data_IF_019971192162
#
_entry.id   IF_019971192162
#
_cell.length_a   1.000
_cell.length_b   1.000
_cell.length_c   1.000
_cell.angle_alpha   90.00
_cell.angle_beta   90.00
_cell.angle_gamma   90.00
#
_symmetry.space_group_name_H-M   'P 1'
#
loop_
_entity.id
_entity.type
_entity.pdbx_description
1 polymer ?
#
# COMPACT_ATOMS: atom_id res chain seq x y z
N UNK A 1 27.86 13.53 -1.83
CA UNK A 1 26.67 14.05 -2.68
C UNK A 1 26.14 13.26 -4.34
N UNK A 2 25.66 12.20 -3.32
CA UNK A 2 25.51 11.61 -4.86
C UNK A 2 24.03 12.04 -5.41
N UNK A 3 24.54 12.72 -6.22
CA UNK A 3 22.98 13.20 -6.70
C UNK A 3 22.22 11.94 -7.70
N UNK A 4 21.31 11.18 -6.40
CA UNK A 4 20.30 10.57 -7.24
C UNK A 4 19.51 10.50 -8.79
N UNK A 5 20.18 10.97 -9.60
CA UNK A 5 19.91 10.83 -10.77
C UNK A 5 18.13 10.29 -11.56
N UNK A 6 17.62 11.04 -11.53
CA UNK A 6 16.56 10.31 -11.92
C UNK A 6 15.37 11.12 -11.17
N UNK A 7 14.80 11.60 -10.07
CA UNK A 7 14.22 11.77 -9.54
C UNK A 7 13.40 13.02 -10.55
N UNK A 8 12.37 13.58 -10.89
CA UNK A 8 11.62 14.43 -11.79
C UNK A 8 11.53 16.23 -10.70
N UNK A 9 11.86 16.98 -11.04
CA UNK A 9 11.69 18.09 -10.38
C UNK A 9 10.25 18.49 -9.76
N UNK A 10 9.51 17.82 -10.68
CA UNK A 10 7.63 17.56 -10.78
C UNK A 10 7.37 17.12 -9.51
N UNK A 11 7.91 16.58 -8.56
CA UNK A 11 6.89 16.32 -7.25
C UNK A 11 6.93 16.93 -5.88
N UNK A 12 6.63 18.37 -6.65
CA UNK A 12 6.31 19.73 -5.83
C UNK A 12 5.15 19.18 -4.70
N UNK A 13 5.46 19.32 -3.24
CA UNK A 13 4.27 19.84 -2.62
C UNK A 13 2.59 19.93 -3.24
N UNK A 14 2.88 20.91 -4.13
CA UNK A 14 1.47 21.58 -4.25
C UNK A 14 1.15 20.75 -5.64
N UNK A 15 1.75 20.47 -6.44
CA UNK A 15 1.20 19.27 -7.39
C UNK A 15 0.59 18.08 -6.92
N UNK A 16 1.48 17.53 -5.77
CA UNK A 16 0.79 16.35 -5.16
C UNK A 16 -0.42 16.87 -4.21
N UNK A 17 -0.46 18.01 -3.58
CA UNK A 17 -1.69 18.45 -3.02
C UNK A 17 -2.85 18.81 -3.65
N UNK A 18 -2.64 19.11 -5.13
CA UNK A 18 -3.55 19.15 -6.34
C UNK A 18 -4.27 18.20 -6.75
N UNK A 19 -3.30 17.54 -6.87
CA UNK A 19 -3.63 15.76 -7.33
C UNK A 19 -4.91 14.85 -6.37
N UNK A 20 -4.33 14.97 -5.33
CA UNK A 20 -5.09 14.37 -4.20
C UNK A 20 -6.06 15.01 -3.32
N UNK A 21 -5.94 16.47 -3.31
CA UNK A 21 -6.80 17.01 -2.83
C UNK A 21 -8.07 16.48 -2.62
N UNK A 22 -8.86 16.03 -3.93
CA UNK A 22 -10.18 15.94 -4.35
C UNK A 22 -10.60 14.64 -3.49
N UNK A 23 -10.54 14.44 -1.82
CA UNK A 23 -10.53 13.22 -1.23
C UNK A 23 -10.36 11.71 -1.71
N UNK A 24 -8.31 11.77 -2.75
CA UNK A 24 -8.25 10.51 -3.57
C UNK A 24 -8.21 9.34 -1.99
N UNK A 25 -8.76 8.45 -2.39
CA UNK A 25 -8.61 6.95 -1.70
C UNK A 25 -7.62 5.67 -2.59
N UNK A 26 -7.64 5.99 -3.94
CA UNK A 26 -7.02 5.14 -4.70
C UNK A 26 -5.36 5.89 -5.56
N UNK A 27 -4.46 5.58 -5.38
CA UNK A 27 -3.47 6.25 -6.13
C UNK A 27 -2.97 5.20 -7.46
N UNK A 28 -3.19 5.08 -8.66
CA UNK A 28 -2.83 4.28 -9.66
C UNK A 28 -1.22 4.48 -9.78
N UNK A 29 -0.51 4.14 -9.47
CA UNK A 29 1.02 4.43 -9.88
C UNK A 29 1.50 4.54 -8.50
N UNK A 30 2.69 5.61 -8.37
CA UNK A 30 3.58 5.50 -7.88
C UNK A 30 4.00 6.66 -6.85
N UNK A 31 3.63 6.73 -5.57
CA UNK A 31 3.40 8.17 -4.50
C UNK A 31 4.85 8.49 -3.96
N UNK A 32 5.42 9.48 -4.51
CA UNK A 32 6.73 9.88 -3.95
C UNK A 32 6.77 10.82 -3.06
N UNK A 33 6.90 10.55 -2.12
CA UNK A 33 7.54 11.97 -0.62
C UNK A 33 8.41 12.84 -0.81
N UNK A 34 9.00 13.69 -1.35
CA UNK A 34 10.18 13.90 -1.52
C UNK A 34 10.49 15.51 -0.87
N UNK A 35 11.46 16.23 0.07
CA UNK A 35 12.03 17.66 0.09
C UNK A 35 10.87 18.25 1.12
N UNK A 36 9.57 17.71 1.94
CA UNK A 36 9.01 18.18 2.58
C UNK A 36 9.66 18.88 3.82
N UNK A 37 9.66 20.22 3.68
CA UNK A 37 10.43 20.87 4.85
C UNK A 37 9.16 22.55 5.19
N UNK A 38 9.31 22.75 6.45
CA UNK A 38 8.42 23.76 7.34
C UNK A 38 8.45 25.04 6.11
N UNK A 39 7.93 25.93 6.14
CA UNK A 39 7.99 27.18 5.42
C UNK A 39 9.09 28.27 6.36
N UNK A 40 9.54 29.16 5.52
CA UNK A 40 10.73 30.07 6.53
C UNK A 40 10.02 30.46 8.10
N UNK A 41 8.65 30.59 8.18
CA UNK A 41 8.01 31.13 9.57
C UNK A 41 8.25 29.44 10.33
N UNK A 42 8.29 28.39 10.09
CA UNK A 42 8.32 27.41 10.70
C UNK A 42 6.86 26.48 10.09
N UNK A 43 6.44 26.83 9.95
CA UNK A 43 4.88 26.28 9.41
C UNK A 43 4.82 24.99 8.25
N UNK A 44 4.14 23.79 9.48
CA UNK A 44 4.25 22.47 8.38
C UNK A 44 3.53 22.18 7.14
N UNK A 45 3.92 21.77 6.23
CA UNK A 45 2.88 21.57 5.26
C UNK A 45 1.89 20.34 5.17
N UNK A 46 0.75 21.07 5.01
CA UNK A 46 -0.65 20.64 4.87
C UNK A 46 -0.64 19.61 4.31
N UNK A 47 -0.81 18.43 5.17
CA UNK A 47 -0.54 16.91 4.36
C UNK A 47 -2.14 15.98 4.23
N UNK A 48 -3.08 17.09 5.02
CA UNK A 48 -4.44 16.34 5.46
C UNK A 48 -5.06 15.59 4.48
N UNK A 49 -4.67 15.88 2.78
CA UNK A 49 -5.21 15.50 1.66
C UNK A 49 -4.26 13.42 1.66
N UNK A 50 -3.85 13.34 2.46
CA UNK A 50 -2.78 11.82 2.65
C UNK A 50 -3.74 10.98 3.36
N UNK A 51 -4.45 11.46 4.45
CA UNK A 51 -5.25 10.66 5.04
C UNK A 51 -6.28 10.08 4.65
N UNK A 52 -6.64 10.33 3.33
CA UNK A 52 -7.88 9.46 2.17
C UNK A 52 -7.42 8.58 1.94
N UNK A 53 -5.72 8.55 1.91
CA UNK A 53 -5.44 7.11 0.72
C UNK A 53 -5.48 6.25 1.48
N UNK A 54 -6.02 4.83 0.61
CA UNK A 54 -6.36 3.77 1.20
C UNK A 54 -5.34 2.77 0.53
N UNK A 55 -4.77 3.52 -0.66
CA UNK A 55 -4.14 1.67 -1.42
C UNK A 55 -3.19 2.99 -2.43
N UNK A 56 -2.19 2.37 -2.86
CA UNK A 56 -1.31 2.85 -3.48
C UNK A 56 -0.73 1.61 -4.99
N UNK A 57 -0.98 1.04 -6.07
CA UNK A 57 -1.25 0.38 -6.45
C UNK A 57 0.92 0.18 -7.60
N UNK A 58 1.70 1.30 -7.51
CA UNK A 58 3.22 1.23 -7.32
C UNK A 58 3.72 1.20 -6.38
N UNK A 59 4.75 2.02 -5.82
CA UNK A 59 5.67 2.05 -4.71
C UNK A 59 5.15 3.75 -3.98
N UNK A 60 5.90 3.14 -2.62
CA UNK A 60 5.83 4.34 -2.17
C UNK A 60 7.68 5.28 -1.75
N UNK A 61 7.65 6.05 -1.68
CA UNK A 61 9.10 6.85 -1.81
C UNK A 61 8.42 8.05 -0.63
N UNK A 62 9.38 8.10 0.81
CA UNK A 62 9.37 8.91 1.36
C UNK A 62 11.08 9.43 1.28
N UNK A 63 11.61 10.50 1.30
CA UNK A 63 12.63 10.91 1.57
C UNK A 63 13.03 12.27 1.44
N UNK A 64 14.25 12.51 2.33
CA UNK A 64 14.68 13.80 2.14
C UNK A 64 13.65 15.30 3.19
N UNK A 65 12.52 14.53 3.85
CA UNK A 65 11.81 15.30 4.49
C UNK A 65 11.82 15.62 5.93
N UNK A 66 12.18 17.36 6.40
CA UNK A 66 12.69 17.34 7.61
C UNK A 66 11.13 17.96 8.54
N UNK A 67 10.08 17.39 8.59
CA UNK A 67 8.15 17.63 8.83
C UNK A 67 8.48 16.89 10.17
N UNK A 68 6.99 17.03 11.10
CA UNK A 68 6.88 16.38 11.82
C UNK A 68 6.35 15.05 11.86
N UNK A 69 5.27 15.11 10.86
CA UNK A 69 4.26 13.65 10.51
C UNK A 69 3.82 13.37 9.14
N UNK A 70 3.90 12.03 8.71
CA UNK A 70 3.17 12.00 7.47
C UNK A 70 2.10 11.00 7.33
N UNK A 71 0.78 11.97 7.60
CA UNK A 71 -0.35 10.87 7.97
C UNK A 71 -1.21 9.95 6.92
N UNK A 72 -0.27 8.92 6.25
CA UNK A 72 -0.66 7.59 6.40
C UNK A 72 -2.20 7.15 6.50
N UNK A 73 -3.07 7.85 7.35
CA UNK A 73 -3.91 6.95 8.90
C UNK A 73 -4.82 6.23 7.82
N UNK A 74 -5.14 6.18 6.61
CA UNK A 74 -6.23 4.90 5.94
C UNK A 74 -5.54 3.94 5.08
N UNK A 75 -4.44 4.32 4.99
CA UNK A 75 -3.40 3.75 4.05
C UNK A 75 -3.38 2.14 4.40
N UNK A 76 -4.07 1.10 3.31
CA UNK A 76 -4.17 -0.44 3.92
C UNK A 76 -3.32 -1.06 3.34
N UNK A 77 -2.95 -0.88 1.71
CA UNK A 77 -2.60 -1.79 1.02
C UNK A 77 -1.15 -0.81 -0.01
N UNK A 78 0.41 -1.53 -0.24
CA UNK A 78 0.79 -0.96 -1.09
C UNK A 78 1.02 -1.96 -1.89
N UNK A 79 1.04 -1.75 -3.49
CA UNK A 79 1.15 -3.40 -4.06
C UNK A 79 2.35 -3.41 -4.90
N UNK A 80 2.70 -2.27 -5.51
CA UNK A 80 4.31 -2.64 -5.82
C UNK A 80 4.06 -3.04 -7.45
N UNK A 81 2.88 -2.70 -8.00
CA UNK A 81 3.13 -3.20 -9.38
C UNK A 81 4.09 -2.23 -9.89
N UNK A 82 4.39 -2.61 -11.08
CA UNK A 82 5.43 -2.72 -12.51
C UNK A 82 6.95 -2.68 -12.18
N UNK A 83 7.06 -3.77 -10.92
CA UNK A 83 8.78 -3.93 -10.70
C UNK A 83 9.46 -3.53 -9.21
N UNK A 84 8.60 -1.90 -8.38
CA UNK A 84 9.50 -1.60 -7.94
C UNK A 84 10.17 -0.59 -8.37
N UNK A 85 10.55 0.08 -7.06
CA UNK A 85 12.06 1.15 -7.76
C UNK A 85 12.80 0.36 -6.89
N UNK A 86 13.94 0.87 -8.48
CA UNK A 86 16.12 0.05 -8.00
C UNK A 86 16.59 1.15 -7.47
N UNK A 87 16.75 0.79 -6.27
CA UNK A 87 17.73 1.37 -5.35
C UNK A 87 19.06 1.45 -5.99
N UNK A 88 19.53 0.18 -6.35
CA UNK A 88 20.84 -0.29 -6.73
C UNK A 88 20.46 -1.13 -8.22
N UNK A 89 21.65 -1.44 -8.58
CA UNK A 89 21.37 -2.69 -9.63
C UNK A 89 21.39 -4.18 -9.07
N UNK A 90 22.39 -4.42 -7.78
CA UNK A 90 22.50 -5.54 -7.38
C UNK A 90 21.48 -5.58 -5.96
N UNK A 91 20.72 -4.48 -5.87
CA UNK A 91 19.34 -5.03 -4.73
C UNK A 91 17.83 -4.91 -5.21
N UNK A 92 17.09 -5.69 -4.51
CA UNK A 92 15.60 -6.35 -4.93
C UNK A 92 15.24 -5.08 -5.01
N UNK A 93 14.34 -5.12 -5.80
CA UNK A 93 13.50 -3.54 -6.36
C UNK A 93 12.62 -3.61 -4.91
N UNK A 94 12.36 -1.76 -4.15
CA UNK A 94 11.44 -1.34 -2.83
C UNK A 94 10.64 -1.21 -3.97
N UNK A 95 9.13 -1.63 -3.04
CA UNK A 95 7.89 -0.76 -3.21
C UNK A 95 7.54 0.21 -1.63
N UNK A 96 8.00 0.17 -0.49
CA UNK A 96 8.35 1.09 -0.06
C UNK A 96 10.08 1.54 0.41
N UNK A 97 10.10 3.11 -0.09
CA UNK A 97 11.31 3.19 0.48
C UNK A 97 11.62 4.45 1.43
N UNK A 98 11.89 4.31 2.85
CA UNK A 98 11.99 5.66 3.84
C UNK A 98 13.57 5.59 4.22
N UNK A 99 13.68 7.47 3.58
CA UNK A 99 15.38 7.49 3.85
C UNK A 99 15.69 8.93 3.68
N UNK A 100 16.54 8.72 5.00
CA UNK A 100 17.12 10.26 5.06
C UNK A 100 15.83 11.13 5.44
N UNK A 101 15.28 11.37 6.15
CA UNK A 101 13.72 12.08 6.56
C UNK A 101 14.17 12.83 7.60
N UNK A 102 15.53 14.10 7.60
CA UNK A 102 15.83 14.88 8.74
C UNK A 102 16.70 15.67 7.97
N UNK A 103 16.92 17.17 8.84
CA UNK A 103 18.08 18.35 8.42
C UNK A 103 18.73 18.49 9.72
N UNK A 104 19.40 19.61 9.59
CA UNK A 104 20.49 19.65 10.46
C UNK A 104 19.76 20.01 12.16
N UNK A 105 18.39 20.34 12.40
CA UNK A 105 17.12 20.39 13.42
C UNK A 105 16.30 20.07 13.50
N UNK A 106 15.99 19.29 12.53
CA UNK A 106 14.62 18.94 12.41
C UNK A 106 14.59 17.65 12.16
N UNK A 107 13.76 16.57 12.33
CA UNK A 107 13.73 14.80 12.14
C UNK A 107 12.36 14.78 11.63
N UNK A 108 11.97 13.86 10.96
CA UNK A 108 10.92 12.88 10.91
C UNK A 108 10.21 12.10 12.08
N UNK A 109 9.02 12.48 12.79
CA UNK A 109 8.99 11.75 14.19
C UNK A 109 7.76 10.30 13.54
N UNK A 110 7.61 10.49 12.64
CA UNK A 110 6.30 9.73 12.75
C UNK A 110 5.79 9.64 11.30
N UNK A 111 5.87 8.64 10.75
CA UNK A 111 4.92 8.05 9.47
C UNK A 111 3.60 7.29 10.10
N UNK A 112 2.66 7.72 10.22
CA UNK A 112 1.40 7.32 10.29
C UNK A 112 0.81 5.85 9.39
N UNK A 113 1.12 5.08 9.86
CA UNK A 113 0.17 3.49 8.57
C UNK A 113 -0.25 2.70 9.70
N UNK A 114 -1.17 3.23 10.84
CA UNK A 114 -1.89 2.23 11.62
C UNK A 114 -3.06 1.94 11.19
N UNK A 115 -3.47 1.95 9.95
CA UNK A 115 -4.06 0.94 8.88
C UNK A 115 -3.50 0.18 7.88
N UNK A 116 -2.19 -0.04 7.84
CA UNK A 116 -1.74 -0.65 6.40
C UNK A 116 -1.66 -2.15 7.27
N UNK A 117 -2.06 -2.69 6.17
CA UNK A 117 -2.36 -4.52 6.03
C UNK A 117 -1.67 -5.54 5.27
N UNK A 118 -1.51 -4.92 4.55
CA UNK A 118 -0.73 -5.45 3.34
C UNK A 118 0.32 -4.67 2.37
N UNK A 119 1.47 -5.48 2.27
CA UNK A 119 2.68 -4.68 1.15
C UNK A 119 2.74 -6.24 0.14
N UNK A 120 2.77 -5.97 -1.07
CA UNK A 120 1.82 -6.75 -2.06
C UNK A 120 3.21 -7.88 -3.01
N UNK A 121 3.82 -6.68 -3.13
CA UNK A 121 5.23 -7.08 -4.11
C UNK A 121 6.45 -6.27 -3.71
N UNK A 122 7.82 -6.82 -3.80
CA UNK A 122 8.82 -6.13 -3.42
C UNK A 122 9.05 -5.71 -1.60
N UNK A 123 10.56 -5.05 -1.85
CA UNK A 123 11.10 -5.31 -1.06
C UNK A 123 10.85 -3.67 0.33
N UNK A 124 10.77 -3.69 1.70
CA UNK A 124 10.86 -2.63 2.30
C UNK A 124 12.05 -2.10 2.96
N UNK A 125 12.59 -0.68 2.56
CA UNK A 125 14.11 -0.28 3.30
C UNK A 125 13.80 0.88 3.47
N UNK A 126 14.34 0.65 4.46
CA UNK A 126 14.32 2.03 5.79
C UNK A 126 15.98 2.45 6.05
N UNK A 127 16.17 3.45 5.61
CA UNK A 127 17.63 3.87 5.38
C UNK A 127 17.66 5.33 5.99
N UNK A 128 19.01 5.16 6.68
CA UNK A 128 19.37 7.02 7.65
C UNK A 128 18.65 7.82 8.33
N UNK A 129 17.54 6.75 9.04
CA UNK A 129 16.43 7.85 9.26
C UNK A 129 16.84 7.67 11.24
N UNK A 130 17.21 9.15 11.70
CA UNK A 130 17.55 9.30 12.96
C UNK A 130 16.65 8.08 14.21
N UNK A 131 15.30 8.48 13.87
CA UNK A 131 14.22 7.91 14.77
C UNK A 131 14.14 6.04 14.72
N UNK A 132 14.62 5.93 13.46
CA UNK A 132 14.16 4.10 13.45
C UNK A 132 13.07 3.91 13.04
N UNK A 133 13.23 2.85 13.79
CA UNK A 133 11.54 2.09 13.70
C UNK A 133 10.34 2.71 14.36
N UNK A 134 10.74 3.60 15.61
CA UNK A 134 9.29 4.68 16.18
C UNK A 134 8.55 5.08 15.07
N UNK A 135 9.46 5.80 13.77
CA UNK A 135 9.09 6.61 13.16
C UNK A 135 7.86 5.83 12.19
N UNK A 136 7.42 4.58 12.30
CA UNK A 136 6.48 3.31 12.10
C UNK A 136 5.71 2.97 13.00
N UNK A 137 5.76 3.68 14.19
CA UNK A 137 5.06 3.19 15.47
C UNK A 137 4.92 1.68 15.85
N UNK A 138 6.15 0.82 15.62
CA UNK A 138 6.38 -0.54 15.68
C UNK A 138 5.94 -1.23 15.05
N UNK A 139 5.71 -0.83 13.48
CA UNK A 139 4.71 -1.67 12.72
C UNK A 139 5.98 -3.04 12.45
N UNK A 140 5.71 -4.08 12.13
CA UNK A 140 6.08 -5.41 11.92
C UNK A 140 6.25 -5.54 10.53
N UNK A 141 6.99 -5.30 9.62
CA UNK A 141 6.86 -5.11 8.49
C UNK A 141 6.61 -6.93 7.53
N UNK A 142 7.07 -7.44 8.47
CA UNK A 142 7.15 -8.55 7.73
C UNK A 142 5.94 -9.73 8.14
N UNK A 143 4.92 -8.83 9.26
CA UNK A 143 3.27 -9.32 8.78
C UNK A 143 2.71 -9.16 7.99
N UNK A 144 3.15 -8.07 7.08
CA UNK A 144 2.46 -7.38 6.03
C UNK A 144 2.94 -8.05 4.91
N UNK A 145 4.25 -8.63 4.65
CA UNK A 145 4.53 -9.09 3.29
C UNK A 145 3.23 -10.42 2.97
N UNK A 146 3.24 -9.90 1.53
CA UNK A 146 1.77 -11.00 0.81
C UNK A 146 2.98 -12.26 0.92
N UNK A 147 3.57 -11.92 0.86
CA UNK A 147 4.91 -13.52 0.43
C UNK A 147 6.11 -13.69 1.39
N UNK A 148 5.92 -13.42 2.60
CA UNK A 148 6.94 -13.49 3.66
C UNK A 148 8.23 -14.36 3.09
N UNK A 149 8.44 -15.60 2.66
CA UNK A 149 9.07 -16.31 2.20
C UNK A 149 10.22 -15.63 0.70
N UNK A 150 9.73 -14.59 0.28
CA UNK A 150 10.52 -14.05 -0.75
C UNK A 150 10.76 -12.40 -0.26
N UNK A 151 9.87 -11.85 0.50
CA UNK A 151 9.68 -10.49 0.74
C UNK A 151 10.75 -10.06 1.78
N UNK A 152 11.64 -9.11 2.02
CA UNK A 152 12.68 -8.90 3.09
C UNK A 152 12.47 -7.61 3.55
N UNK A 153 12.37 -6.91 4.74
CA UNK A 153 13.17 -5.70 4.94
C UNK A 153 14.21 -5.46 5.68
N UNK A 154 14.62 -4.48 5.00
CA UNK A 154 16.03 -4.13 5.42
C UNK A 154 16.08 -2.46 5.48
N UNK A 155 17.14 -2.70 6.77
CA UNK A 155 17.13 -1.35 7.42
C UNK A 155 18.76 -1.09 7.73
N UNK A 156 19.07 0.40 8.20
CA UNK A 156 20.09 0.91 8.71
C UNK A 156 19.83 2.20 9.35
N UNK A 157 20.47 2.07 10.51
CA UNK A 157 20.45 3.33 11.38
C UNK A 157 21.52 4.71 10.42
N UNK A 158 21.16 6.09 10.80
CA UNK A 158 22.65 6.53 10.83
C UNK A 158 23.16 7.21 12.19
N UNK A 159 24.18 6.58 12.43
CA UNK A 159 25.07 6.62 13.31
C UNK A 159 25.88 7.83 13.77
N UNK A 160 25.88 8.55 12.80
CA UNK A 160 27.03 9.96 13.00
C UNK A 160 25.86 11.14 13.53
N UNK A 161 24.92 11.04 13.80
CA UNK A 161 24.12 12.18 14.16
C UNK A 161 24.31 12.45 15.93
N UNK A 162 24.62 13.23 16.40
CA UNK A 162 24.74 13.81 17.68
C UNK A 162 23.27 13.91 18.72
N UNK A 163 22.22 13.45 17.86
CA UNK A 163 21.15 13.91 18.51
C UNK A 163 20.02 12.97 19.09
N UNK A 164 20.63 11.49 19.30
CA UNK A 164 20.03 10.70 20.20
C UNK A 164 21.01 9.76 20.96
N UNK A 165 20.43 10.07 22.45
CA UNK A 165 20.47 9.57 23.73
C UNK A 165 20.40 7.97 23.03
N UNK A 166 21.20 7.46 23.72
CA UNK A 166 21.34 5.83 23.35
C UNK A 166 20.11 4.58 23.49
N UNK A 167 19.46 5.12 23.44
CA UNK A 167 17.99 4.34 23.84
C UNK A 167 17.17 4.18 22.41
N UNK A 168 17.27 4.60 21.89
CA UNK A 168 16.39 4.58 20.29
C UNK A 168 16.97 4.04 19.03
N UNK A 169 18.17 3.52 19.59
CA UNK A 169 19.17 3.10 18.46
C UNK A 169 19.14 1.43 17.87
N UNK A 170 18.08 0.65 18.44
CA UNK A 170 17.99 -0.20 17.84
C UNK A 170 17.33 -0.43 16.80
N UNK A 171 18.39 -1.30 15.55
CA UNK A 171 17.77 -1.41 14.71
C UNK A 171 16.60 -2.66 14.63
N UNK A 172 15.62 -2.44 13.91
CA UNK A 172 14.53 -2.56 13.68
C UNK A 172 14.07 -4.43 13.95
N UNK A 173 14.24 -4.86 15.41
CA UNK A 173 14.49 -6.09 15.82
C UNK A 173 13.42 -6.74 14.81
N UNK A 174 14.09 -8.02 14.44
CA UNK A 174 13.42 -8.63 13.40
C UNK A 174 12.26 -9.71 14.21
N UNK A 175 12.14 -9.51 15.65
CA UNK A 175 11.33 -10.57 17.12
C UNK A 175 11.66 -10.18 18.35
N UNK A 176 10.38 -8.96 19.13
CA UNK A 176 10.40 -9.37 20.28
C UNK A 176 9.15 -9.90 20.13
N UNK A 177 8.95 -11.21 20.97
CA UNK A 177 7.32 -11.88 21.23
C UNK A 177 6.39 -11.24 22.25
N UNK A 178 6.96 -9.84 22.72
CA UNK A 178 6.13 -9.26 24.07
C UNK A 178 5.11 -7.88 23.82
N UNK A 179 5.66 -7.02 22.64
CA UNK A 179 4.87 -5.79 22.32
C UNK A 179 3.50 -6.16 21.30
N UNK A 180 2.66 -6.60 22.24
CA UNK A 180 1.52 -6.94 21.68
C UNK A 180 1.06 -5.53 20.46
N UNK A 181 0.76 -6.43 19.39
CA UNK A 181 -0.31 -6.24 18.26
C UNK A 181 -0.79 -7.17 17.63
N UNK A 182 -1.31 -7.73 18.70
CA UNK A 182 -2.10 -8.99 17.89
C UNK A 182 -3.61 -8.65 17.06
N UNK A 183 -3.07 -7.32 16.28
CA UNK A 183 -4.26 -6.78 15.96
C UNK A 183 -3.94 -5.67 14.05
N UNK A 184 -2.40 -6.07 14.01
CA UNK A 184 -1.98 -5.76 12.69
C UNK A 184 -1.81 -6.78 11.95
N UNK A 185 -1.57 -8.17 11.91
CA UNK A 185 -1.40 -8.80 11.25
C UNK A 185 -2.68 -9.96 10.77
N UNK A 186 -3.43 -9.54 9.88
CA UNK A 186 -4.47 -10.37 9.44
C UNK A 186 -3.84 -11.67 9.16
N UNK A 187 -2.79 -12.05 9.33
CA UNK A 187 -2.34 -13.72 8.80
C UNK A 187 -2.97 -14.35 9.54
N UNK A 188 -3.25 -15.80 9.41
CA UNK A 188 -3.32 -16.95 10.06
C UNK A 188 -2.25 -17.37 10.61
N UNK A 189 -2.54 -17.57 11.93
CA UNK A 189 -1.14 -19.00 12.54
C UNK A 189 -1.97 -20.27 12.36
N UNK A 190 -2.98 -20.89 12.73
CA UNK A 190 -3.90 -22.16 12.73
C UNK A 190 -4.27 -22.88 11.92
N UNK A 191 -4.65 -21.90 10.55
CA UNK A 191 -5.50 -21.84 9.57
C UNK A 191 -4.41 -22.12 8.58
N UNK A 192 -5.09 -23.12 7.49
CA UNK A 192 -4.50 -22.77 6.11
C UNK A 192 -4.68 -21.98 5.06
N UNK A 193 -5.43 -21.25 5.16
CA UNK A 193 -6.06 -19.93 4.55
C UNK A 193 -4.58 -18.92 4.61
N UNK A 194 -4.76 -17.66 3.79
CA UNK A 194 -3.34 -17.29 4.03
C UNK A 194 -3.74 -15.51 5.33
N UNK A 195 -5.52 -15.67 5.35
CA UNK A 195 -5.94 -14.09 5.71
C UNK A 195 -6.93 -14.36 6.64
N UNK A 196 -6.84 -14.30 8.10
CA UNK A 196 -7.78 -14.45 8.97
C UNK A 196 -8.84 -13.13 9.80
N UNK A 197 -9.63 -13.75 10.22
CA UNK A 197 -10.31 -12.91 11.13
C UNK A 197 -10.29 -13.54 12.62
N UNK A 198 -10.95 -12.58 13.76
CA UNK A 198 -10.92 -13.16 15.26
C UNK A 198 -12.41 -12.40 14.95
N UNK A 199 -13.13 -12.95 15.90
CA UNK A 199 -14.48 -12.57 16.71
C UNK A 199 -14.25 -11.69 17.67
N UNK A 200 -15.23 -10.95 18.13
CA UNK A 200 -14.54 -9.96 19.17
C UNK A 200 -15.05 -10.67 20.19
N UNK A 201 -15.88 -11.36 20.86
CA UNK A 201 -16.33 -12.05 21.92
C UNK A 201 -15.83 -13.35 21.97
N UNK A 202 -15.07 -13.85 21.80
CA UNK A 202 -14.44 -15.44 21.93
C UNK A 202 -13.63 -15.38 23.13
N UNK A 203 -13.66 -15.22 24.16
CA UNK A 203 -12.75 -15.11 25.74
C UNK A 203 -10.90 -15.23 25.31
N UNK A 204 -10.44 -15.78 26.15
CA UNK A 204 -9.16 -16.16 25.75
C UNK A 204 -8.20 -17.30 24.75
N UNK A 205 -10.08 -18.08 24.15
CA UNK A 205 -9.38 -19.17 22.73
C UNK A 205 -9.62 -18.49 21.93
N UNK A 206 -9.20 -17.52 20.97
CA UNK A 206 -9.68 -16.39 19.91
C UNK A 206 -9.30 -17.36 18.59
N UNK A 207 -10.63 -17.98 18.43
CA UNK A 207 -10.65 -18.77 17.57
C UNK A 207 -10.27 -18.11 16.22
N UNK A 208 -9.25 -18.56 15.29
CA UNK A 208 -9.26 -17.66 13.73
C UNK A 208 -10.19 -18.68 12.62
N UNK A 209 -10.86 -17.27 11.94
CA UNK A 209 -11.95 -17.73 10.65
C UNK A 209 -11.27 -16.96 9.87
N UNK A 210 -11.26 -18.22 8.60
CA UNK A 210 -10.37 -17.63 7.57
C UNK A 210 -11.26 -16.55 6.62
N UNK A 211 -10.76 -15.31 5.94
CA UNK A 211 -11.57 -14.39 5.34
C UNK A 211 -11.45 -15.22 4.31
N UNK A 212 -12.51 -14.52 3.31
CA UNK A 212 -12.52 -14.81 1.88
C UNK A 212 -11.53 -14.92 0.83
N UNK A 213 -11.20 -16.16 -0.19
CA UNK A 213 -10.35 -15.55 -1.23
C UNK A 213 -9.53 -14.89 -2.12
N UNK A 214 -10.78 -13.70 -2.07
CA UNK A 214 -10.67 -12.62 -2.71
C UNK A 214 -10.29 -11.47 -1.56
N UNK A 215 -9.82 -11.92 -0.50
CA UNK A 215 -9.37 -10.86 0.49
C UNK A 215 -8.15 -10.41 0.70
N UNK A 216 -7.67 -9.35 0.92
CA UNK A 216 -5.58 -9.23 1.09
C UNK A 216 -5.85 -8.16 2.63
N UNK A 217 -4.91 -8.85 3.23
CA UNK A 217 -4.80 -8.19 4.12
C UNK A 217 -5.45 -8.44 5.70
N UNK A 218 -6.51 -9.17 5.20
CA UNK A 218 -7.31 -9.75 6.29
C UNK A 218 -8.73 -9.04 6.39
N UNK A 219 -9.66 -9.21 7.00
CA UNK A 219 -10.83 -9.27 7.06
C UNK A 219 -12.07 -8.94 8.31
N UNK A 220 -13.09 -7.69 8.31
CA UNK A 220 -14.13 -8.22 9.69
C UNK A 220 -14.79 -9.20 9.60
N UNK A 221 -15.08 -10.11 8.17
CA UNK A 221 -15.86 -11.45 8.60
C UNK A 221 -15.63 -12.50 7.17
N UNK A 222 -16.47 -13.09 7.29
CA UNK A 222 -16.01 -14.66 6.07
C UNK A 222 -16.61 -14.39 4.55
N UNK A 223 -17.09 -13.20 4.29
CA UNK A 223 -17.61 -12.61 2.97
C UNK A 223 -16.87 -12.02 2.18
N UNK A 224 -17.26 -11.77 0.64
CA UNK A 224 -16.08 -11.17 -0.09
C UNK A 224 -16.29 -9.52 0.23
N UNK A 225 -17.69 -8.87 0.83
CA UNK A 225 -17.53 -7.58 0.94
C UNK A 225 -16.96 -7.24 2.28
N UNK A 226 -16.40 -8.13 3.35
CA UNK A 226 -15.88 -7.98 4.75
C UNK A 226 -14.18 -7.93 4.43
N UNK A 227 -13.65 -7.66 3.42
CA UNK A 227 -12.45 -7.48 3.15
C UNK A 227 -11.93 -6.04 3.68
N UNK A 228 -10.62 -6.25 4.67
CA UNK A 228 -9.75 -4.67 4.31
C UNK A 228 -9.53 -3.99 3.36
N UNK A 229 -8.91 -5.04 1.72
CA UNK A 229 -8.74 -4.50 0.69
C UNK A 229 -9.14 -6.19 -0.26
N UNK A 230 -9.21 -5.90 -1.72
CA UNK A 230 -9.14 -6.77 -2.48
C UNK A 230 -8.10 -6.98 -2.92
N UNK A 231 -7.98 -8.60 -3.11
CA UNK A 231 -6.76 -9.37 -3.31
C UNK A 231 -6.35 -8.67 -5.30
N UNK A 232 -7.94 -9.01 -6.01
CA UNK A 232 -7.64 -8.45 -7.24
C UNK A 232 -8.27 -7.67 -7.48
N UNK A 233 -9.57 -7.42 -7.84
CA UNK A 233 -10.83 -6.64 -8.18
C UNK A 233 -12.13 -6.08 -6.99
N UNK A 234 -11.81 -4.86 -7.13
CA UNK A 234 -13.09 -3.99 -6.23
C UNK A 234 -14.52 -4.17 -7.09
N UNK A 235 -15.31 -4.77 -7.09
CA UNK A 235 -16.98 -4.49 -7.84
C UNK A 235 -17.70 -4.31 -7.02
N UNK A 236 -17.63 -2.73 -7.05
CA UNK A 236 -18.17 -1.90 -5.77
C UNK A 236 -18.19 -2.32 -4.54
N UNK A 237 -18.83 -2.30 -3.56
CA UNK A 237 -18.21 -3.40 -2.45
C UNK A 237 -17.44 -4.43 -1.95
N UNK A 238 -17.98 -5.11 -3.03
CA UNK A 238 -16.98 -6.84 -2.97
C UNK A 238 -16.11 -7.00 -3.90
N UNK A 239 -15.54 -7.67 -3.22
CA UNK A 239 -14.41 -7.94 -3.68
C UNK A 239 -14.32 -9.46 -4.84
N UNK A 240 -14.15 -9.54 -6.02
CA UNK A 240 -14.05 -10.52 -7.06
C UNK A 240 -12.59 -11.15 -7.46
N UNK A 241 -12.14 -12.50 -8.09
CA UNK A 241 -11.60 -12.74 -8.62
C UNK A 241 -11.02 -12.25 -10.07
N UNK A 242 -11.89 -12.06 -10.98
CA UNK A 242 -12.16 -11.20 -11.97
C UNK A 242 -13.62 -10.41 -12.25
N UNK A 243 -13.21 -9.56 -13.12
CA UNK A 243 -14.93 -8.73 -13.49
C UNK A 243 -15.75 -9.69 -14.39
N UNK A 244 -16.66 -9.69 -14.18
CA UNK A 244 -17.75 -9.86 -15.10
C UNK A 244 -17.55 -9.67 -16.50
N UNK A 245 -17.55 -11.12 -17.04
CA UNK A 245 -17.01 -11.37 -18.54
C UNK A 245 -17.72 -11.02 -19.58
N UNK A 246 -17.43 -10.56 -21.08
CA UNK A 246 -18.81 -10.01 -21.43
C UNK A 246 -19.73 -10.91 -22.22
N UNK A 247 -19.33 -12.28 -22.18
CA UNK A 247 -20.02 -13.79 -22.66
C UNK A 247 -19.50 -14.95 -21.49
N UNK A 248 -20.46 -15.15 -21.60
CA UNK A 248 -21.17 -16.61 -20.67
C UNK A 248 -21.64 -17.59 -21.84
N UNK A 249 -20.97 -19.08 -21.26
CA UNK A 249 -20.83 -19.81 -21.96
C UNK A 249 -22.47 -20.79 -21.27
N UNK A 250 -23.73 -20.68 -21.99
CA UNK A 250 -24.93 -21.60 -21.50
C UNK A 250 -25.61 -22.55 -22.31
N UNK A 251 -25.42 -23.86 -21.84
CA UNK A 251 -26.05 -24.73 -22.90
C UNK A 251 -25.17 -25.09 -24.23
N UNK A 252 -23.52 -25.04 -23.81
CA UNK A 252 -22.86 -24.75 -25.16
C UNK A 252 -22.93 -24.22 -26.47
N UNK A 253 -23.62 -22.95 -26.09
CA UNK A 253 -23.66 -21.59 -26.47
C UNK A 253 -22.97 -20.28 -25.99
N UNK A 254 -22.31 -19.47 -26.79
CA UNK A 254 -22.24 -18.43 -26.25
C UNK A 254 -23.07 -17.17 -25.92
N UNK A 255 -23.70 -16.70 -24.29
CA UNK A 255 -24.64 -15.72 -24.42
C UNK A 255 -23.76 -14.50 -24.07
N UNK A 256 -24.52 -13.38 -24.34
CA UNK A 256 -23.80 -11.92 -23.73
C UNK A 256 -24.22 -11.73 -22.39
N UNK A 257 -23.20 -11.23 -21.35
CA UNK A 257 -23.51 -10.63 -20.43
C UNK A 257 -24.21 -9.44 -20.14
N UNK A 258 -25.04 -9.45 -20.37
CA UNK A 258 -25.84 -7.95 -19.53
C UNK A 258 -25.07 -6.96 -18.63
N UNK A 259 -24.44 -8.14 -17.40
CA UNK A 259 -23.50 -7.59 -16.14
C UNK A 259 -22.25 -7.08 -16.64
N UNK A 260 -21.77 -7.10 -17.41
CA UNK A 260 -20.29 -7.02 -18.35
C UNK A 260 -19.49 -6.12 -17.50
N UNK A 261 -18.19 -6.22 -17.39
CA UNK A 261 -17.68 -4.71 -16.50
C UNK A 261 -16.36 -5.13 -17.37
N UNK A 262 -16.04 -4.18 -17.70
CA UNK A 262 -14.05 -3.80 -17.61
C UNK A 262 -13.08 -3.93 -16.68
N UNK A 263 -11.95 -4.47 -17.09
CA UNK A 263 -10.95 -4.41 -15.87
C UNK A 263 -10.74 -3.43 -15.81
N UNK A 264 -10.19 -2.11 -15.24
CA UNK A 264 -9.47 -0.77 -14.50
C UNK A 264 -8.72 -0.97 -13.99
N UNK A 265 -7.65 -0.84 -13.66
CA UNK A 265 -6.80 -0.72 -12.02
C UNK A 265 -7.11 -1.96 -11.20
N UNK A 266 -7.65 -2.52 -11.13
CA UNK A 266 -8.13 -3.45 -9.91
C UNK A 266 -9.51 -3.02 -9.52
N UNK A 267 -10.28 -2.78 -10.75
CA UNK A 267 -11.59 -2.10 -10.21
C UNK A 267 -12.47 -2.77 -11.75
N UNK A 268 -13.69 -3.29 -11.46
CA UNK A 268 -14.72 -3.61 -12.81
C UNK A 268 -15.93 -2.50 -12.37
N UNK A 269 -15.69 -1.59 -14.10
CA UNK A 269 -15.87 -0.35 -14.55
C UNK A 269 -17.00 -0.94 -15.29
N UNK A 270 -18.30 -0.19 -15.35
CA UNK A 270 -19.26 -0.15 -16.18
C UNK A 270 -18.73 -0.16 -17.76
N UNK A 271 -17.78 1.70 -17.48
CA UNK A 271 -17.39 2.21 -18.47
C UNK A 271 -16.03 2.42 -18.27
N UNK A 272 -14.95 2.69 -19.59
CA UNK A 272 -13.54 3.00 -19.44
C UNK A 272 -13.38 4.29 -18.93
N UNK A 273 -12.59 4.83 -17.85
CA UNK A 273 -12.62 6.20 -17.72
C UNK A 273 -12.14 7.31 -19.05
N UNK A 274 -12.59 8.44 -19.60
CA UNK A 274 -11.92 9.32 -20.19
C UNK A 274 -11.29 8.77 -21.89
N UNK A 275 -10.43 9.02 -21.99
CA UNK A 275 -9.18 8.54 -23.15
C UNK A 275 -8.84 7.14 -23.14
N UNK A 276 -9.27 6.37 -21.93
CA UNK A 276 -8.38 5.37 -21.93
C UNK A 276 -8.91 4.42 -23.12
N UNK A 277 -8.33 3.21 -24.02
CA UNK A 277 -8.76 2.23 -24.87
C UNK A 277 -9.17 0.77 -24.02
N UNK A 278 -10.31 1.06 -24.65
CA UNK A 278 -10.51 -0.75 -24.18
C UNK A 278 -10.14 -1.52 -24.96
N UNK A 279 -9.38 -2.57 -24.25
CA UNK A 279 -8.37 -3.65 -25.31
C UNK A 279 -9.43 -4.68 -25.85
N UNK A 280 -10.24 -4.95 -25.23
CA UNK A 280 -11.16 -5.97 -25.66
C UNK A 280 -12.01 -5.87 -26.38
N UNK A 281 -12.18 -5.93 -28.42
CA UNK A 281 -12.81 -5.64 -28.60
C UNK A 281 -13.27 -7.20 -29.39
N UNK A 282 -14.61 -7.51 -28.85
CA UNK A 282 -14.96 -8.57 -29.89
C UNK A 282 -16.15 -7.67 -30.24
N UNK A 283 -15.45 -6.94 -31.48
CA UNK A 283 -16.82 -6.12 -32.78
C UNK A 283 -17.79 -7.13 -33.52
N UNK A 284 -18.75 -7.78 -32.51
CA UNK A 284 -19.76 -8.24 -33.59
C UNK A 284 -20.48 -7.08 -34.56
N UNK A 285 -20.29 -6.91 -35.93
CA UNK A 285 -21.13 -6.16 -36.53
C UNK A 285 -22.24 -6.84 -36.91
N UNK A 286 -23.45 -6.10 -36.35
CA UNK A 286 -24.83 -6.74 -36.70
C UNK A 286 -25.07 -6.10 -38.42
N UNK A 287 -23.89 -6.68 -38.86
CA UNK A 287 -24.21 -5.68 -40.88
C UNK A 287 -24.61 -7.89 -41.47
N UNK A 288 -25.65 -8.07 -40.84
CA UNK A 288 -26.68 -8.62 -41.94
C UNK A 288 -27.24 -8.12 -42.69
N UNK A 289 -26.56 -7.14 -43.82
CA UNK A 289 -27.46 -7.12 -44.96
C UNK A 289 -27.65 -8.18 -45.86
N UNK A 290 -28.97 -8.69 -46.18
CA UNK A 290 -29.38 -9.72 -46.91
C UNK A 290 -28.82 -9.63 -48.23
#
# INVERSE_FOLDING_TARGET
MNVISGFPIDGSYEYIKKLFSSRCTHIIGNLIIYGLHPSPNGTEPDLGFLKSIEEISGFLIIMNSSIREIPFSSLKVIRGLGGGYKIHEDLPPATLLIRHNYDSNRILYRINFDQLKAIENGDVYMFDNPVGCDLVGGLVFKNLFTNPAEQRFHNSLDLDLPILNSTLNEPCQSSNPGALLASNGGRCQKRSCDWCFQMPDQGPEREEYCCHPSCLGGCTGPQESDCFACKNFYDGEKCVESCPKPTTVQHYRLTLNVRFKYEFNGFCVNECPGNEIALNFVKFSNEFQP
#
